data_IF_274854167227
#
_entry.id   IF_274854167227
#
_cell.length_a   1.000
_cell.length_b   1.000
_cell.length_c   1.000
_cell.angle_alpha   90.00
_cell.angle_beta   90.00
_cell.angle_gamma   90.00
#
_symmetry.space_group_name_H-M   'P 1'
#
loop_
_entity.id
_entity.type
_entity.pdbx_description
1 polymer ?
#
# COMPACT_ATOMS: atom_id res chain seq x y z
N UNK A 1 27.49 -0.84 -16.54
CA UNK A 1 27.79 -0.44 -15.48
C UNK A 1 27.38 -1.26 -14.74
N UNK A 2 27.49 -2.89 -14.33
CA UNK A 2 26.60 -3.85 -13.88
C UNK A 2 27.43 -4.95 -13.47
N UNK A 3 28.76 -4.12 -12.42
CA UNK A 3 29.79 -5.54 -12.06
C UNK A 3 29.31 -5.60 -11.00
N UNK A 4 29.01 -6.62 -9.52
CA UNK A 4 28.80 -7.08 -8.65
C UNK A 4 30.42 -6.96 -7.88
N UNK A 5 30.52 -5.59 -7.39
CA UNK A 5 32.27 -5.30 -6.93
C UNK A 5 31.31 -4.80 -5.58
N UNK A 6 31.49 -5.11 -4.07
CA UNK A 6 31.54 -4.07 -3.05
C UNK A 6 29.86 -2.94 -3.51
N UNK A 7 28.80 -3.90 -3.20
CA UNK A 7 28.14 -3.24 -3.20
C UNK A 7 27.28 -2.16 -1.61
N UNK A 8 27.33 -0.96 -1.55
CA UNK A 8 26.30 -0.62 -0.60
C UNK A 8 24.67 -0.50 -0.72
N UNK A 9 24.29 -1.52 -1.05
CA UNK A 9 22.76 -1.69 -1.17
C UNK A 9 21.75 -1.12 0.11
N UNK A 10 21.30 -0.13 -0.40
CA UNK A 10 19.90 0.06 0.64
C UNK A 10 18.71 -0.50 0.23
N UNK A 11 17.79 -0.79 0.89
CA UNK A 11 16.61 -1.35 0.68
C UNK A 11 15.54 -0.67 1.95
N UNK A 12 14.62 0.56 1.32
CA UNK A 12 13.75 1.15 1.66
C UNK A 12 12.54 0.45 1.46
N UNK A 13 11.87 0.18 2.67
CA UNK A 13 10.16 -0.20 2.96
C UNK A 13 9.55 0.59 3.41
N UNK A 14 8.90 1.01 3.21
CA UNK A 14 7.53 1.83 3.59
C UNK A 14 5.77 0.57 3.79
N UNK A 15 5.65 1.06 5.32
CA UNK A 15 5.06 -0.49 5.40
C UNK A 15 3.72 0.92 5.29
N UNK A 16 2.50 -0.01 5.19
CA UNK A 16 0.98 0.61 5.53
C UNK A 16 0.47 -0.41 7.06
N UNK A 17 0.47 0.84 7.85
CA UNK A 17 -0.22 0.62 9.05
C UNK A 17 -1.59 1.41 8.79
N UNK A 18 -3.19 0.91 8.98
CA UNK A 18 -4.09 1.88 9.26
C UNK A 18 -3.86 2.43 10.57
N UNK A 19 -3.39 3.23 10.84
CA UNK A 19 -3.38 4.70 12.38
C UNK A 19 -4.12 5.63 11.83
N UNK A 20 -5.28 5.26 12.73
CA UNK A 20 -6.64 6.40 12.97
C UNK A 20 -5.78 7.91 13.52
N UNK A 21 -5.69 8.57 12.73
CA UNK A 21 -5.63 10.03 13.29
C UNK A 21 -6.39 10.73 12.77
N UNK A 22 -7.29 11.12 13.96
CA UNK A 22 -8.20 12.60 13.32
C UNK A 22 -7.61 13.57 12.85
N UNK A 23 -7.73 14.07 11.49
CA UNK A 23 -7.83 15.05 11.02
C UNK A 23 -9.13 16.10 10.47
N UNK A 24 -9.06 16.60 10.99
CA UNK A 24 -10.20 17.25 10.57
C UNK A 24 -10.23 18.14 9.30
N UNK A 25 -10.31 18.45 8.52
CA UNK A 25 -10.12 19.25 7.62
C UNK A 25 -11.52 19.41 6.56
N UNK A 26 -12.05 20.56 6.93
CA UNK A 26 -13.37 20.78 6.76
C UNK A 26 -13.14 21.45 4.68
N UNK A 27 -13.83 20.74 3.82
CA UNK A 27 -14.31 21.09 2.70
C UNK A 27 -15.42 20.38 2.25
N UNK A 28 -16.02 21.78 1.58
CA UNK A 28 -17.58 21.23 1.25
C UNK A 28 -17.94 20.83 -0.28
N UNK A 29 -18.52 20.16 0.22
CA UNK A 29 -18.66 18.89 -1.11
C UNK A 29 -19.45 19.93 -2.02
N UNK A 30 -19.52 19.81 -3.50
CA UNK A 30 -19.93 20.22 -4.82
C UNK A 30 -21.27 19.69 -4.86
N UNK A 31 -22.16 20.13 -5.01
CA UNK A 31 -23.72 19.78 -5.25
C UNK A 31 -23.53 19.09 -6.23
N UNK A 32 -24.54 17.51 -5.73
CA UNK A 32 -24.55 16.47 -7.27
C UNK A 32 -26.61 16.81 -7.04
N UNK A 33 -27.05 16.78 -8.23
CA UNK A 33 -28.84 16.79 -8.05
C UNK A 33 -29.05 15.30 -7.21
N UNK A 34 -29.45 15.62 -6.37
CA UNK A 34 -30.58 14.53 -5.51
C UNK A 34 -31.52 14.18 -6.42
N UNK A 35 -31.80 13.23 -7.14
CA UNK A 35 -32.83 12.55 -6.95
C UNK A 35 -33.29 12.61 -5.93
N UNK A 36 -34.28 13.03 -5.01
CA UNK A 36 -34.46 12.43 -3.78
C UNK A 36 -35.45 11.77 -3.68
N UNK A 37 -34.82 10.62 -3.03
CA UNK A 37 -36.18 9.53 -2.43
C UNK A 37 -36.69 10.20 -1.21
N UNK A 38 -37.42 10.81 -1.24
CA UNK A 38 -38.38 11.61 -0.28
C UNK A 38 -38.70 10.43 0.03
N UNK A 39 -38.58 10.28 1.63
CA UNK A 39 -39.45 9.12 2.15
C UNK A 39 -40.59 9.99 2.80
N UNK A 40 -41.98 9.81 2.43
CA UNK A 40 -42.65 10.25 2.83
C UNK A 40 -43.43 10.59 3.92
N UNK A 41 -43.24 11.65 5.13
CA UNK A 41 -43.53 12.16 6.26
C UNK A 41 -44.99 12.00 6.89
N UNK A 42 -45.44 10.55 7.30
CA UNK A 42 -47.07 10.60 7.63
C UNK A 42 -47.53 9.35 6.91
N UNK A 43 -47.87 8.25 7.66
CA UNK A 43 -49.17 7.26 7.91
C UNK A 43 -48.81 6.57 6.17
N UNK A 44 -47.95 7.08 5.50
CA UNK A 44 -48.22 6.21 3.64
C UNK A 44 -46.81 6.06 3.54
N UNK A 45 -46.27 5.28 4.07
CA UNK A 45 -44.76 4.19 3.17
C UNK A 45 -45.62 4.09 1.81
N UNK A 46 -45.52 4.80 0.34
CA UNK A 46 -46.08 4.23 -0.77
C UNK A 46 -46.41 2.78 -0.85
N UNK A 47 -47.11 2.22 -1.72
CA UNK A 47 -47.62 1.09 -2.52
C UNK A 47 -46.01 1.16 -3.06
N UNK A 48 -45.24 1.68 -3.26
CA UNK A 48 -43.59 1.32 -3.92
C UNK A 48 -43.04 0.16 -2.91
N UNK A 49 -43.16 0.37 -1.81
CA UNK A 49 -42.52 -0.34 -0.87
C UNK A 49 -42.99 -1.73 -0.85
N UNK A 50 -43.60 -1.63 -1.22
CA UNK A 50 -44.41 -3.82 -1.53
C UNK A 50 -44.06 -4.31 -2.66
N UNK A 51 -43.07 -3.66 -3.26
CA UNK A 51 -42.46 -4.46 -4.70
C UNK A 51 -41.37 -4.35 -4.72
N UNK A 52 -41.07 -5.40 -5.85
CA UNK A 52 -39.51 -5.78 -5.74
C UNK A 52 -38.62 -4.56 -6.88
N UNK A 53 -38.22 -3.48 -6.53
CA UNK A 53 -37.24 -2.73 -7.46
C UNK A 53 -36.36 -3.05 -8.33
N UNK A 54 -36.49 -3.11 -9.38
CA UNK A 54 -35.61 -3.96 -10.46
C UNK A 54 -35.12 -3.02 -11.60
N UNK A 55 -34.05 -2.62 -12.04
CA UNK A 55 -33.80 -1.60 -13.01
C UNK A 55 -34.35 -0.27 -12.82
N UNK A 56 -34.90 0.47 -11.37
CA UNK A 56 -35.81 1.37 -11.58
C UNK A 56 -37.46 1.21 -11.89
N UNK A 57 -37.98 0.38 -12.04
CA UNK A 57 -39.10 -0.38 -11.85
C UNK A 57 -39.56 -1.08 -10.69
N UNK A 58 -40.89 -1.26 -10.97
CA UNK A 58 -41.21 -2.01 -9.47
C UNK A 58 -42.42 -3.05 -10.16
N UNK A 59 -41.87 -4.47 -9.16
CA UNK A 59 -42.51 -5.64 -9.87
C UNK A 59 -42.89 -6.54 -8.62
N UNK A 60 -44.31 -7.00 -8.50
CA UNK A 60 -44.65 -7.94 -8.18
C UNK A 60 -45.59 -8.96 -8.15
N UNK A 61 -44.65 -10.19 -9.18
CA UNK A 61 -45.45 -11.06 -9.84
C UNK A 61 -45.62 -12.35 -9.08
N UNK A 62 -45.17 -12.07 -8.15
CA UNK A 62 -45.22 -13.49 -7.12
C UNK A 62 -46.28 -13.36 -6.53
N UNK A 63 -47.02 -14.62 -6.15
CA UNK A 63 -48.17 -15.32 -5.87
C UNK A 63 -48.12 -15.07 -4.48
N UNK A 64 -46.94 -15.32 -3.79
CA UNK A 64 -46.52 -15.43 -2.27
C UNK A 64 -46.41 -13.87 -1.58
N UNK A 65 -47.73 -13.58 -0.50
CA UNK A 65 -47.67 -12.25 0.15
C UNK A 65 -46.94 -12.53 1.00
N UNK A 66 -45.99 -12.15 1.76
CA UNK A 66 -45.33 -11.99 2.76
C UNK A 66 -45.50 -10.93 3.88
N UNK A 67 -46.45 -11.05 4.84
CA UNK A 67 -46.70 -10.12 5.64
C UNK A 67 -46.20 -9.69 6.90
N UNK A 68 -46.02 -8.40 7.10
CA UNK A 68 -45.43 -8.13 8.37
C UNK A 68 -45.88 -8.31 9.90
N UNK A 69 -45.41 -8.41 10.84
CA UNK A 69 -45.44 -8.78 12.18
C UNK A 69 -45.32 -8.80 13.19
N UNK A 70 -46.01 -7.50 14.00
CA UNK A 70 -45.22 -7.13 15.25
C UNK A 70 -44.88 -8.86 16.20
N UNK A 71 -43.66 -8.31 16.31
CA UNK A 71 -43.00 -9.37 17.00
C UNK A 71 -43.35 -9.69 18.54
N UNK A 72 -43.88 -8.94 19.64
CA UNK A 72 -44.69 -8.56 20.34
C UNK A 72 -45.64 -9.39 20.63
N UNK A 73 -47.11 -8.63 19.81
CA UNK A 73 -48.15 -9.52 19.76
C UNK A 73 -48.28 -10.40 18.84
N UNK A 74 -47.67 -10.71 17.87
CA UNK A 74 -48.25 -11.70 16.86
C UNK A 74 -48.82 -10.99 15.87
N UNK A 75 -49.45 -9.49 15.94
CA UNK A 75 -50.78 -9.55 15.26
C UNK A 75 -49.84 -9.20 14.01
N UNK A 76 -50.88 -8.90 13.03
CA UNK A 76 -50.30 -8.26 11.88
C UNK A 76 -50.05 -6.63 11.09
N UNK A 77 -48.93 -6.83 11.12
CA UNK A 77 -48.84 -4.85 10.56
C UNK A 77 -49.53 -4.90 9.12
N UNK A 78 -49.99 -3.39 8.83
CA UNK A 78 -50.91 -2.89 7.57
C UNK A 78 -49.76 -3.31 6.06
N UNK A 79 -48.79 -4.16 6.23
CA UNK A 79 -47.42 -3.88 5.04
C UNK A 79 -47.22 -5.77 4.59
N UNK A 80 -47.51 -5.73 3.42
CA UNK A 80 -47.41 -6.91 2.54
C UNK A 80 -46.53 -6.80 1.39
N UNK A 81 -45.95 -7.96 1.45
CA UNK A 81 -44.84 -7.75 0.15
C UNK A 81 -44.55 -8.77 -0.47
N UNK A 82 -44.48 -9.01 -1.75
CA UNK A 82 -44.67 -9.71 -2.87
C UNK A 82 -43.62 -10.59 -3.12
N UNK A 83 -43.27 -11.46 -2.82
CA UNK A 83 -41.79 -12.83 -2.84
C UNK A 83 -41.14 -12.72 -3.87
N UNK A 84 -40.45 -12.22 -4.37
CA UNK A 84 -39.53 -11.97 -5.94
C UNK A 84 -39.95 -13.50 -6.44
N UNK A 85 -39.77 -13.66 -7.76
CA UNK A 85 -39.98 -14.60 -8.91
C UNK A 85 -38.52 -14.88 -9.19
N UNK A 86 -38.38 -16.24 -9.42
CA UNK A 86 -37.12 -16.87 -9.74
C UNK A 86 -36.83 -15.98 -11.29
N UNK A 87 -37.80 -15.53 -12.49
CA UNK A 87 -37.52 -14.15 -12.97
C UNK A 87 -37.42 -12.85 -12.65
N UNK A 88 -38.07 -12.68 -11.76
CA UNK A 88 -37.18 -11.29 -11.04
C UNK A 88 -36.41 -11.33 -10.52
N UNK A 89 -35.90 -12.18 -9.86
CA UNK A 89 -34.20 -12.39 -9.44
C UNK A 89 -33.52 -12.12 -10.60
N UNK A 90 -33.43 -13.09 -11.64
CA UNK A 90 -32.65 -13.21 -12.61
C UNK A 90 -32.53 -11.58 -13.54
N UNK A 91 -33.84 -11.14 -13.64
CA UNK A 91 -33.60 -9.70 -14.08
C UNK A 91 -33.31 -9.21 -13.01
N UNK A 92 -32.96 -8.81 -12.01
CA UNK A 92 -32.20 -8.02 -11.05
C UNK A 92 -30.86 -8.62 -11.61
N UNK A 93 -30.19 -9.54 -11.02
CA UNK A 93 -29.07 -9.96 -12.00
C UNK A 93 -28.45 -9.63 -13.16
N UNK A 94 -29.14 -9.52 -13.78
CA UNK A 94 -28.98 -9.34 -15.08
C UNK A 94 -28.86 -7.24 -15.32
N UNK A 95 -29.79 -7.22 -14.28
CA UNK A 95 -29.73 -5.29 -14.68
C UNK A 95 -28.56 -5.13 -14.03
N UNK A 96 -28.26 -5.77 -12.88
CA UNK A 96 -27.01 -5.42 -12.19
C UNK A 96 -25.38 -5.43 -12.93
N UNK A 97 -25.55 -6.66 -13.59
CA UNK A 97 -24.35 -6.67 -14.79
C UNK A 97 -24.32 -6.04 -15.77
N UNK A 98 -24.94 -5.40 -16.11
CA UNK A 98 -25.62 -4.62 -17.64
C UNK A 98 -24.97 -3.03 -16.49
N UNK A 99 -25.60 -3.12 -15.50
CA UNK A 99 -24.91 -1.27 -14.88
C UNK A 99 -23.52 -1.95 -14.68
N UNK A 100 -22.70 -2.57 -14.00
CA UNK A 100 -21.33 -3.00 -14.09
C UNK A 100 -20.59 -1.77 -14.34
N UNK A 101 -19.84 -2.04 -16.55
CA UNK A 101 -19.11 -1.26 -17.11
C UNK A 101 -19.32 0.09 -16.50
N UNK A 102 -20.31 0.75 -16.38
CA UNK A 102 -20.50 2.14 -16.36
C UNK A 102 -20.63 2.53 -14.95
N UNK A 103 -20.87 1.50 -13.81
CA UNK A 103 -20.37 1.87 -12.63
C UNK A 103 -19.25 1.89 -12.33
N UNK A 104 -18.23 0.48 -12.97
CA UNK A 104 -16.57 0.59 -12.57
C UNK A 104 -15.60 2.08 -13.54
N UNK A 105 -16.17 2.36 -13.82
CA UNK A 105 -15.64 2.94 -14.85
C UNK A 105 -15.66 4.82 -14.01
N UNK A 106 -16.87 4.68 -12.61
CA UNK A 106 -16.89 5.93 -12.27
C UNK A 106 -15.75 6.74 -11.51
N UNK A 107 -15.43 7.37 -11.19
CA UNK A 107 -14.25 7.98 -10.21
C UNK A 107 -14.31 7.71 -8.61
N UNK A 108 -13.08 7.49 -7.88
CA UNK A 108 -13.16 7.36 -6.73
C UNK A 108 -14.16 8.42 -6.00
N UNK A 109 -14.03 9.15 -6.13
CA UNK A 109 -14.71 10.59 -5.58
C UNK A 109 -16.37 10.18 -5.88
N UNK A 110 -16.93 10.12 -6.94
CA UNK A 110 -18.25 9.65 -7.32
C UNK A 110 -18.67 8.57 -6.75
N UNK A 111 -17.72 7.34 -6.52
CA UNK A 111 -18.03 6.52 -5.49
C UNK A 111 -18.53 6.64 -3.58
N UNK A 112 -17.28 7.11 -3.92
CA UNK A 112 -17.40 7.95 -1.81
C UNK A 112 -18.24 8.81 -1.58
N UNK A 113 -18.44 9.89 -2.66
CA UNK A 113 -20.04 10.38 -2.46
C UNK A 113 -21.14 9.38 -2.40
N UNK A 114 -21.50 8.59 -3.74
CA UNK A 114 -22.92 7.66 -3.23
C UNK A 114 -22.68 7.42 -2.27
N UNK A 115 -21.67 6.42 -1.21
CA UNK A 115 -21.28 6.05 0.32
C UNK A 115 -21.82 7.01 1.31
N UNK A 116 -21.74 8.12 1.19
CA UNK A 116 -22.01 9.29 1.90
C UNK A 116 -23.27 9.61 1.76
N UNK A 117 -24.01 9.60 0.54
CA UNK A 117 -25.35 9.70 0.21
C UNK A 117 -26.40 8.31 1.16
N UNK A 118 -26.13 7.68 0.87
CA UNK A 118 -26.71 6.28 1.21
C UNK A 118 -26.60 6.43 3.26
N UNK A 119 -25.46 7.24 3.33
CA UNK A 119 -25.12 7.05 5.29
C UNK A 119 -25.81 8.44 5.43
N UNK A 120 -25.93 9.43 4.52
CA UNK A 120 -26.82 10.50 5.32
C UNK A 120 -28.22 10.52 5.09
N UNK A 121 -28.86 9.39 4.45
CA UNK A 121 -29.98 8.70 3.83
C UNK A 121 -30.54 7.98 5.35
N UNK A 122 -29.68 7.43 5.43
CA UNK A 122 -30.21 6.00 6.69
C UNK A 122 -29.81 7.25 8.22
N UNK A 123 -29.63 8.18 7.84
CA UNK A 123 -29.29 8.96 9.36
C UNK A 123 -30.81 9.99 9.16
N UNK A 124 -31.02 10.37 8.17
CA UNK A 124 -32.10 10.92 7.90
C UNK A 124 -33.67 10.73 8.34
N UNK A 125 -33.28 9.16 8.41
CA UNK A 125 -34.43 8.65 9.15
C UNK A 125 -35.46 8.64 10.39
N UNK A 126 -36.46 8.86 10.59
CA UNK A 126 -37.18 9.49 11.71
C UNK A 126 -37.46 8.49 12.81
N UNK A 127 -37.49 8.71 13.95
CA UNK A 127 -38.17 7.84 14.67
C UNK A 127 -39.01 6.85 14.63
N UNK A 128 -40.49 7.08 13.60
CA UNK A 128 -41.29 6.03 12.77
C UNK A 128 -40.04 4.76 12.40
N UNK A 129 -39.27 5.09 12.07
CA UNK A 129 -38.33 4.27 11.00
C UNK A 129 -38.03 2.95 12.57
N UNK A 130 -37.50 3.58 13.62
CA UNK A 130 -36.79 2.90 15.31
C UNK A 130 -38.11 2.30 15.39
N UNK A 131 -39.36 3.17 15.67
CA UNK A 131 -40.55 2.47 16.37
C UNK A 131 -40.91 1.29 14.83
N UNK A 132 -40.73 1.24 14.23
CA UNK A 132 -40.89 0.28 12.77
C UNK A 132 -40.35 -0.98 13.12
N UNK A 133 -39.28 -1.15 13.25
CA UNK A 133 -38.07 -1.99 13.06
C UNK A 133 -37.77 -2.86 14.47
N UNK A 134 -38.13 -2.00 15.93
CA UNK A 134 -38.52 -2.29 17.11
C UNK A 134 -39.63 -3.46 17.04
N UNK A 135 -40.69 -3.13 16.35
CA UNK A 135 -41.73 -3.46 16.19
C UNK A 135 -41.59 -5.20 15.74
N UNK A 136 -41.29 -5.44 14.46
CA UNK A 136 -40.73 -5.96 13.60
C UNK A 136 -39.67 -7.09 14.72
N UNK A 137 -39.03 -7.08 15.10
CA UNK A 137 -37.72 -7.57 15.58
C UNK A 137 -37.69 -7.76 16.81
N UNK A 138 -38.41 -6.87 17.76
CA UNK A 138 -38.51 -6.97 19.54
C UNK A 138 -37.23 -6.75 19.94
N UNK A 139 -36.31 -5.96 19.04
CA UNK A 139 -35.10 -5.08 19.90
C UNK A 139 -35.53 -3.88 20.54
N UNK A 140 -34.96 -4.11 21.68
CA UNK A 140 -35.16 -2.30 22.42
C UNK A 140 -34.37 -0.95 21.29
N UNK A 141 -35.28 -0.40 21.25
CA UNK A 141 -34.44 1.31 20.65
C UNK A 141 -33.73 1.65 20.74
N UNK A 142 -33.06 1.57 22.12
CA UNK A 142 -31.27 1.89 21.70
C UNK A 142 -30.40 0.79 21.39
N UNK A 143 -30.49 -0.56 20.60
CA UNK A 143 -29.92 -1.32 20.08
C UNK A 143 -30.18 -0.68 18.58
N UNK A 144 -31.56 -0.57 18.25
CA UNK A 144 -31.83 -0.26 16.80
C UNK A 144 -31.30 1.19 16.14
N UNK A 145 -31.17 2.11 17.49
CA UNK A 145 -30.27 3.32 17.35
C UNK A 145 -28.90 3.34 16.81
N UNK A 146 -28.50 2.07 17.82
CA UNK A 146 -27.14 1.71 17.99
C UNK A 146 -26.69 0.83 16.64
N UNK A 147 -27.65 0.35 16.12
CA UNK A 147 -27.26 -0.15 14.94
C UNK A 147 -27.44 0.55 13.47
N UNK A 148 -28.23 1.80 13.53
CA UNK A 148 -28.03 2.76 12.49
C UNK A 148 -27.17 3.49 12.25
N UNK A 149 -26.89 3.91 13.59
CA UNK A 149 -25.45 4.62 14.02
C UNK A 149 -24.08 4.19 12.88
N UNK A 150 -24.03 2.94 13.87
CA UNK A 150 -22.95 1.95 13.65
C UNK A 150 -23.05 1.82 11.69
N UNK A 151 -23.77 0.96 11.07
CA UNK A 151 -24.21 1.46 9.50
C UNK A 151 -23.54 2.21 9.03
N UNK A 152 -24.45 3.73 9.57
CA UNK A 152 -23.82 4.85 8.31
C UNK A 152 -22.70 5.18 8.82
N UNK A 153 -21.82 5.50 9.89
CA UNK A 153 -20.57 5.52 9.93
C UNK A 153 -19.46 4.27 9.43
N UNK A 154 -19.58 3.12 9.79
CA UNK A 154 -19.20 1.95 8.23
C UNK A 154 -18.73 2.80 7.20
N UNK A 155 -20.46 3.49 6.32
CA UNK A 155 -20.39 3.63 4.60
C UNK A 155 -19.28 4.73 4.77
N UNK A 156 -19.23 5.82 5.75
CA UNK A 156 -18.46 6.22 5.63
C UNK A 156 -17.24 6.40 5.91
N UNK A 157 -16.60 5.39 7.29
CA UNK A 157 -15.24 4.73 6.47
C UNK A 157 -15.10 4.12 5.58
N UNK A 158 -15.96 3.58 4.44
CA UNK A 158 -15.44 2.95 2.98
C UNK A 158 -15.33 4.32 1.99
N UNK A 159 -16.34 5.08 2.68
CA UNK A 159 -16.11 6.28 1.25
C UNK A 159 -14.64 6.79 1.50
N UNK A 160 -13.79 6.98 2.60
CA UNK A 160 -12.81 7.88 2.97
C UNK A 160 -11.88 7.14 2.60
N UNK A 161 -11.86 5.15 2.96
CA UNK A 161 -10.87 4.13 2.60
C UNK A 161 -10.84 4.45 0.69
N UNK A 162 -12.18 4.60 0.01
CA UNK A 162 -12.29 4.70 -1.49
C UNK A 162 -11.94 6.14 -1.76
N UNK A 163 -11.95 7.31 -1.13
CA UNK A 163 -11.01 8.55 -1.43
C UNK A 163 -9.38 8.45 -1.50
N UNK A 164 -9.37 8.00 -0.42
CA UNK A 164 -7.85 8.06 0.04
C UNK A 164 -7.59 6.69 -1.19
N UNK A 165 -7.85 5.78 -2.16
CA UNK A 165 -6.81 4.72 -2.78
C UNK A 165 -6.71 3.24 -1.87
N UNK A 166 -6.70 3.66 -0.60
CA UNK A 166 -6.60 1.80 0.28
C UNK A 166 -6.78 1.08 -0.21
N UNK A 167 -7.90 0.84 -0.81
CA UNK A 167 -8.59 -0.43 -1.81
C UNK A 167 -7.56 -0.66 -2.96
N UNK A 168 -7.52 -0.03 -4.13
CA UNK A 168 -6.13 -0.30 -4.93
C UNK A 168 -5.13 -1.05 -4.50
N UNK A 169 -4.37 -0.98 -2.87
CA UNK A 169 -3.80 -1.56 -2.40
C UNK A 169 -4.43 -3.18 -1.74
N UNK A 170 -5.20 -2.98 -1.49
CA UNK A 170 -5.79 -4.61 -0.94
C UNK A 170 -5.64 -5.59 -2.00
N UNK A 171 -5.03 -6.55 -1.55
CA UNK A 171 -5.37 -7.59 -2.65
C UNK A 171 -5.55 -9.24 -1.06
N UNK A 172 -6.56 -10.04 -2.03
CA UNK A 172 -6.79 -10.96 -0.90
C UNK A 172 -6.04 -12.06 -2.52
N UNK A 173 -4.62 -12.07 -1.22
CA UNK A 173 -3.82 -13.47 -1.90
C UNK A 173 -4.65 -14.41 -1.17
N UNK A 174 -5.26 -15.41 -2.30
CA UNK A 174 -5.67 -16.99 -1.49
C UNK A 174 -4.59 -17.33 -1.57
N UNK A 175 -4.36 -18.01 -0.41
CA UNK A 175 -3.34 -18.98 0.09
C UNK A 175 -3.26 -20.09 -1.20
N UNK A 176 -2.20 -20.16 -1.91
CA UNK A 176 -2.09 -21.49 -3.03
C UNK A 176 -1.41 -22.07 -2.63
N UNK A 177 -1.45 -23.12 -1.59
CA UNK A 177 -0.68 -24.33 -0.72
C UNK A 177 0.15 -25.33 -1.92
N UNK A 178 -0.25 -25.34 -2.67
CA UNK A 178 0.25 -26.13 -3.57
C UNK A 178 0.89 -25.49 -4.77
N UNK A 179 1.04 -24.12 -4.59
CA UNK A 179 2.25 -23.14 -5.53
C UNK A 179 3.84 -23.16 -5.47
N UNK A 180 4.19 -24.07 -6.58
CA UNK A 180 5.18 -24.61 -7.13
C UNK A 180 5.58 -23.70 -8.21
N UNK A 181 7.02 -22.41 -8.14
CA UNK A 181 7.12 -22.24 -6.86
C UNK A 181 6.68 -21.33 -6.15
N UNK A 182 7.14 -21.66 -4.60
CA UNK A 182 6.65 -20.81 -3.31
C UNK A 182 6.12 -19.08 -3.33
N UNK A 183 5.41 -18.62 -3.05
CA UNK A 183 4.97 -17.14 -3.44
C UNK A 183 6.11 -15.91 -3.52
N UNK A 184 5.79 -15.62 -4.16
CA UNK A 184 7.62 -14.47 -4.74
C UNK A 184 6.62 -13.16 -4.47
N UNK A 185 7.48 -12.07 -3.95
CA UNK A 185 7.13 -10.83 -3.47
C UNK A 185 6.37 -10.55 -4.93
N UNK A 186 5.03 -9.58 -4.60
CA UNK A 186 4.35 -9.23 -5.87
C UNK A 186 5.40 -8.44 -6.46
N UNK A 187 5.73 -8.64 -7.34
CA UNK A 187 6.65 -7.66 -8.68
C UNK A 187 5.59 -5.93 -9.09
N UNK A 188 5.10 -5.89 -8.06
CA UNK A 188 3.79 -5.11 -8.30
C UNK A 188 4.11 -3.64 -6.79
N UNK A 189 4.51 -4.24 -5.59
CA UNK A 189 5.15 -4.57 -4.56
C UNK A 189 6.97 -4.04 -4.49
N UNK A 190 7.24 -3.69 -5.21
CA UNK A 190 9.04 -3.58 -5.62
C UNK A 190 9.20 -3.19 -6.73
N UNK A 191 9.91 -2.60 -6.45
CA UNK A 191 11.17 -1.77 -7.26
C UNK A 191 12.74 -2.15 -7.44
N UNK A 192 13.32 -1.96 -8.42
CA UNK A 192 14.51 -2.02 -8.29
C UNK A 192 15.45 -0.87 -8.76
N UNK A 193 16.31 0.14 -8.07
CA UNK A 193 16.27 1.08 -8.88
C UNK A 193 18.20 1.05 -9.08
N UNK A 194 18.66 0.75 -10.10
CA UNK A 194 20.00 0.94 -10.43
C UNK A 194 20.41 2.11 -10.35
N UNK A 195 21.57 2.45 -9.42
CA UNK A 195 22.28 3.84 -9.93
C UNK A 195 23.31 3.58 -10.33
N UNK A 196 23.37 4.82 -11.38
CA UNK A 196 24.54 5.01 -12.28
C UNK A 196 24.96 6.64 -12.28
N UNK A 197 26.19 6.99 -12.68
CA UNK A 197 26.32 8.38 -12.73
C UNK A 197 25.68 9.20 -13.35
N UNK A 198 25.88 10.29 -12.41
CA UNK A 198 24.40 11.44 -12.59
C UNK A 198 24.63 11.88 -13.45
N UNK A 199 22.96 12.16 -13.68
CA UNK A 199 22.83 12.92 -15.58
C UNK A 199 23.38 14.52 -15.11
N UNK A 200 23.14 15.33 -16.12
CA UNK A 200 23.51 16.96 -16.19
C UNK A 200 22.36 17.96 -15.32
N UNK A 201 20.91 17.13 -15.38
CA UNK A 201 20.20 17.43 -14.59
C UNK A 201 20.30 17.18 -13.04
N UNK A 202 20.53 15.63 -12.77
CA UNK A 202 20.72 15.39 -11.33
C UNK A 202 22.20 15.94 -10.88
N UNK A 203 23.18 16.76 -11.35
CA UNK A 203 24.21 17.41 -11.01
C UNK A 203 23.70 18.64 -10.84
N UNK A 204 22.63 19.31 -11.59
CA UNK A 204 22.19 20.87 -11.17
C UNK A 204 21.27 20.73 -9.85
N UNK A 205 21.10 19.51 -9.17
CA UNK A 205 20.28 19.65 -8.09
C UNK A 205 20.89 19.10 -7.02
N UNK A 206 20.39 19.30 -5.73
CA UNK A 206 21.64 18.81 -4.84
C UNK A 206 21.24 16.88 -4.22
N UNK A 207 22.74 16.44 -4.05
CA UNK A 207 22.63 15.13 -4.94
C UNK A 207 22.00 14.49 -4.10
N UNK A 208 21.05 14.26 -2.79
CA UNK A 208 20.27 13.29 -2.37
C UNK A 208 19.04 13.46 -2.82
N UNK A 209 18.40 14.70 -4.00
CA UNK A 209 17.31 14.90 -4.87
C UNK A 209 16.96 13.55 -5.57
N UNK A 210 18.03 13.20 -6.51
CA UNK A 210 17.72 11.87 -7.43
C UNK A 210 17.19 10.25 -6.44
N UNK A 211 17.98 10.77 -5.34
CA UNK A 211 17.17 9.62 -4.27
C UNK A 211 15.90 9.64 -3.46
N UNK A 212 15.56 10.77 -3.43
CA UNK A 212 14.66 11.11 -2.66
C UNK A 212 13.26 10.40 -3.87
N UNK A 213 13.71 10.85 -4.75
CA UNK A 213 12.29 11.05 -5.87
C UNK A 213 11.92 9.45 -6.22
N UNK A 214 12.89 8.57 -5.32
CA UNK A 214 12.88 6.63 -5.74
C UNK A 214 12.18 6.10 -4.34
N UNK A 215 12.09 6.92 -3.32
CA UNK A 215 11.17 6.45 -2.09
C UNK A 215 9.83 6.01 -2.20
N UNK A 216 10.06 4.49 -2.07
CA UNK A 216 8.60 4.27 -1.67
C UNK A 216 7.43 4.41 -1.50
N UNK A 217 6.32 4.27 -2.27
CA UNK A 217 5.13 4.79 -1.45
C UNK A 217 4.69 4.29 -0.35
N UNK A 218 3.76 4.32 0.61
CA UNK A 218 2.97 3.31 1.79
C UNK A 218 3.05 1.83 1.32
N UNK A 219 3.21 0.92 2.10
CA UNK A 219 2.86 -0.44 1.16
C UNK A 219 4.04 -0.98 0.32
N UNK A 220 4.88 -0.12 -0.24
CA UNK A 220 6.23 -0.55 -1.10
C UNK A 220 7.42 -1.13 -0.70
N UNK A 221 8.32 -1.59 -1.40
CA UNK A 221 9.46 -1.46 -1.42
C UNK A 221 10.63 -1.15 -2.17
N UNK A 222 11.38 -0.20 -2.21
CA UNK A 222 12.47 -0.23 -3.29
C UNK A 222 13.70 -0.46 -2.60
N UNK A 223 14.39 -0.95 -3.74
CA UNK A 223 16.03 -2.01 -3.56
C UNK A 223 16.78 -1.25 -4.23
N UNK A 224 17.72 -0.23 -3.71
CA UNK A 224 18.64 0.51 -4.65
C UNK A 224 20.07 -0.43 -5.12
N UNK A 225 20.34 -0.87 -5.96
CA UNK A 225 21.65 -1.23 -6.48
C UNK A 225 22.59 -0.71 -6.42
N UNK A 226 23.53 -0.29 -5.48
CA UNK A 226 23.85 1.22 -4.84
C UNK A 226 23.14 1.92 -4.94
N UNK A 227 23.54 2.95 -4.19
CA UNK A 227 22.57 3.90 -3.13
C UNK A 227 23.13 5.35 -3.41
N UNK A 228 22.88 6.32 -2.18
CA UNK A 228 23.58 7.50 -2.14
C UNK A 228 25.04 7.26 -1.42
N UNK A 229 25.04 6.40 -0.76
CA UNK A 229 26.54 5.86 -0.52
C UNK A 229 27.76 6.09 -1.44
N UNK A 230 27.39 6.50 -3.04
CA UNK A 230 28.21 6.85 -4.05
C UNK A 230 29.48 7.73 -3.93
N UNK A 231 28.80 8.86 -2.97
CA UNK A 231 29.45 10.14 -2.58
C UNK A 231 30.19 9.74 -1.70
N UNK A 232 30.59 9.14 -0.90
CA UNK A 232 31.51 8.65 0.20
C UNK A 232 32.29 7.57 0.18
N UNK A 233 31.78 6.86 -1.20
CA UNK A 233 32.86 5.71 -1.64
C UNK A 233 33.33 5.68 -3.15
N UNK A 234 33.04 5.28 -4.29
CA UNK A 234 33.09 5.98 -5.16
C UNK A 234 33.43 7.39 -5.67
N UNK A 235 32.85 7.97 -5.77
CA UNK A 235 32.90 9.82 -5.75
C UNK A 235 34.42 10.03 -4.99
N UNK A 236 34.44 9.58 -3.69
CA UNK A 236 35.09 9.91 -2.95
C UNK A 236 36.87 9.15 -3.44
N UNK A 237 36.75 7.99 -3.92
CA UNK A 237 38.15 7.37 -4.48
C UNK A 237 38.65 7.84 -6.05
N UNK A 238 37.83 7.94 -6.40
CA UNK A 238 38.16 8.23 -7.63
C UNK A 238 38.06 10.25 -7.99
N UNK A 239 37.46 10.71 -6.82
CA UNK A 239 37.71 12.32 -7.05
C UNK A 239 36.79 12.91 -7.66
N UNK A 240 35.76 12.37 -8.24
CA UNK A 240 34.45 13.06 -8.79
C UNK A 240 33.71 13.87 -7.99
N UNK A 241 33.76 13.95 -6.66
CA UNK A 241 34.02 15.05 -5.65
C UNK A 241 34.81 15.89 -4.72
N UNK A 242 34.40 17.02 -4.43
CA UNK A 242 35.29 17.66 -4.09
C UNK A 242 35.77 16.88 -2.28
N UNK A 243 36.60 17.11 -1.48
CA UNK A 243 36.90 16.89 -0.12
C UNK A 243 35.66 17.38 0.62
N UNK A 244 35.68 18.73 0.30
CA UNK A 244 34.42 19.30 1.58
C UNK A 244 33.04 18.54 1.06
N UNK A 245 32.61 18.06 -0.62
CA UNK A 245 31.22 17.62 -0.37
C UNK A 245 31.41 16.49 -0.45
N UNK A 246 32.14 15.17 -0.27
CA UNK A 246 32.19 14.01 0.96
C UNK A 246 32.40 14.05 2.15
N UNK A 247 33.14 14.69 2.51
CA UNK A 247 32.67 15.03 4.19
C UNK A 247 31.28 15.68 5.19
N UNK A 248 31.00 16.68 4.44
CA UNK A 248 29.64 17.12 4.90
C UNK A 248 28.49 16.00 3.85
N UNK A 249 29.09 15.13 3.37
CA UNK A 249 28.04 13.71 3.01
C UNK A 249 27.27 12.98 4.07
N UNK A 250 28.49 12.62 5.09
CA UNK A 250 28.31 11.58 6.00
C UNK A 250 26.86 12.55 7.07
N UNK A 251 26.62 13.33 7.07
CA UNK A 251 25.70 14.06 8.43
C UNK A 251 24.16 13.94 7.12
N UNK A 252 24.45 14.48 6.60
CA UNK A 252 23.41 14.75 5.22
C UNK A 252 22.52 13.40 5.02
N UNK A 253 23.31 12.29 4.71
CA UNK A 253 22.91 10.90 5.04
C UNK A 253 22.42 10.22 5.94
N UNK A 254 23.19 10.53 7.14
CA UNK A 254 22.15 10.35 8.35
C UNK A 254 21.46 11.18 8.44
N UNK A 255 20.97 12.45 8.15
CA UNK A 255 19.40 13.44 8.44
C UNK A 255 18.64 12.55 7.63
N UNK A 256 19.32 12.11 6.32
CA UNK A 256 18.15 11.47 5.34
C UNK A 256 17.48 10.62 5.72
N UNK A 257 18.13 9.27 6.28
CA UNK A 257 17.95 8.46 6.49
C UNK A 257 17.03 8.26 8.05
N UNK A 258 17.65 9.24 9.13
CA UNK A 258 16.44 9.57 9.76
C UNK A 258 14.89 10.30 9.50
N UNK A 259 15.00 11.54 8.41
CA UNK A 259 13.84 11.59 7.51
C UNK A 259 12.25 10.25 7.51
N UNK A 260 13.66 9.15 6.83
CA UNK A 260 13.02 8.08 5.86
C UNK A 260 12.21 7.37 7.49
N UNK A 261 13.31 7.10 7.93
CA UNK A 261 12.59 6.47 9.70
C UNK A 261 11.40 6.65 10.18
N UNK A 262 11.74 7.65 10.30
CA UNK A 262 10.68 9.22 10.98
C UNK A 262 9.35 8.93 10.07
N UNK A 263 9.19 8.79 9.04
CA UNK A 263 8.16 8.92 8.37
C UNK A 263 7.68 7.61 8.11
N UNK A 264 8.26 7.00 8.79
CA UNK A 264 7.82 5.28 8.84
C UNK A 264 8.38 5.05 7.58
N UNK A 265 9.49 4.89 7.24
CA UNK A 265 10.07 3.66 6.41
C UNK A 265 11.31 2.54 7.19
N UNK A 266 11.27 1.32 6.79
CA UNK A 266 12.46 0.83 7.57
C UNK A 266 13.65 0.67 6.75
N UNK A 267 14.68 1.34 6.73
CA UNK A 267 15.64 1.34 6.16
C UNK A 267 16.90 -0.01 6.71
N UNK A 268 17.19 -0.78 5.70
CA UNK A 268 17.66 -1.84 5.72
C UNK A 268 19.67 -2.15 4.79
N UNK A 269 20.68 -2.03 5.08
CA UNK A 269 21.81 -1.29 4.40
C UNK A 269 22.73 -2.82 4.12
N UNK A 270 22.95 -2.94 3.26
CA UNK A 270 24.22 -4.26 3.31
C UNK A 270 25.46 -3.78 2.93
N UNK A 271 26.66 -3.90 3.52
CA UNK A 271 27.58 -4.15 2.80
C UNK A 271 27.96 -5.65 2.36
N UNK A 272 28.27 -6.24 1.19
CA UNK A 272 28.78 -7.28 0.66
C UNK A 272 30.21 -7.12 0.46
N UNK A 273 30.88 -7.78 1.59
CA UNK A 273 32.03 -7.82 1.73
C UNK A 273 32.77 -9.32 0.84
N UNK A 274 33.72 -9.08 0.23
CA UNK A 274 34.62 -10.34 -0.11
C UNK A 274 35.97 -9.93 -0.33
N UNK A 275 36.66 -11.02 0.06
CA UNK A 275 38.46 -10.73 -0.37
C UNK A 275 38.66 -10.36 -1.41
N UNK A 276 39.71 -9.98 -1.39
CA UNK A 276 40.61 -9.75 -2.39
C UNK A 276 41.07 -11.25 -4.04
N UNK A 277 41.43 -12.19 -3.49
CA UNK A 277 41.51 -13.33 -3.83
C UNK A 277 40.38 -13.61 -4.90
N UNK A 278 39.07 -14.12 -4.16
CA UNK A 278 37.79 -13.99 -4.21
C UNK A 278 37.10 -12.96 -5.29
N UNK A 279 37.47 -11.61 -5.17
CA UNK A 279 37.56 -10.84 -6.24
C UNK A 279 38.08 -10.69 -7.71
N UNK A 280 39.14 -11.37 -7.52
CA UNK A 280 40.25 -11.35 -8.63
C UNK A 280 39.42 -12.87 -9.57
N UNK A 281 39.38 -14.18 -8.83
CA UNK A 281 38.52 -15.28 -8.93
C UNK A 281 37.73 -14.78 -9.95
N UNK A 282 36.59 -14.16 -9.51
CA UNK A 282 35.29 -13.53 -10.10
C UNK A 282 35.34 -12.60 -11.83
N UNK A 283 36.07 -11.87 -11.55
CA UNK A 283 37.37 -11.32 -12.55
C UNK A 283 37.45 -12.21 -13.86
N UNK A 284 38.03 -12.92 -13.54
CA UNK A 284 38.75 -13.87 -14.39
C UNK A 284 37.39 -14.76 -15.15
N UNK A 285 36.10 -15.11 -13.94
CA UNK A 285 35.77 -16.44 -14.13
C UNK A 285 34.34 -15.63 -15.35
N UNK A 286 33.95 -13.90 -15.17
CA UNK A 286 33.13 -13.11 -16.23
C UNK A 286 34.02 -12.74 -17.69
N UNK A 287 34.91 -12.84 -17.45
CA UNK A 287 36.08 -12.46 -18.95
C UNK A 287 35.55 -14.12 -19.66
N UNK A 288 35.78 -15.31 -19.12
CA UNK A 288 35.81 -16.63 -20.11
C UNK A 288 34.45 -16.61 -19.99
N UNK A 289 33.44 -16.16 -19.18
CA UNK A 289 32.21 -16.97 -19.38
C UNK A 289 31.55 -15.70 -21.14
N UNK A 290 31.19 -16.23 -22.09
CA UNK A 290 30.73 -15.15 -22.86
C UNK A 290 29.31 -14.28 -22.70
N UNK A 291 28.53 -15.03 -21.81
CA UNK A 291 27.14 -14.34 -21.53
C UNK A 291 27.42 -13.28 -20.25
N UNK A 292 28.91 -13.00 -19.65
CA UNK A 292 28.98 -12.78 -18.19
C UNK A 292 30.20 -11.47 -18.51
N UNK A 293 30.61 -11.60 -20.01
CA UNK A 293 32.02 -10.77 -20.08
C UNK A 293 31.57 -9.27 -20.43
N UNK A 294 30.35 -8.79 -20.75
CA UNK A 294 29.63 -7.57 -20.67
C UNK A 294 29.53 -6.86 -19.06
N UNK A 295 29.76 -7.41 -17.84
CA UNK A 295 30.10 -7.00 -16.69
C UNK A 295 31.46 -6.55 -16.10
N UNK A 296 32.30 -7.06 -16.80
CA UNK A 296 33.80 -6.28 -16.72
C UNK A 296 34.33 -5.23 -17.72
N UNK A 297 34.57 -4.71 -17.05
CA UNK A 297 35.04 -3.11 -17.72
C UNK A 297 36.57 -2.91 -17.59
N UNK A 298 37.40 -2.42 -17.98
CA UNK A 298 38.77 -1.70 -17.47
C UNK A 298 38.48 -0.67 -16.20
N UNK A 299 37.50 0.25 -15.90
CA UNK A 299 37.25 0.63 -14.84
C UNK A 299 37.31 -0.46 -13.78
N UNK A 300 36.92 -1.82 -13.75
CA UNK A 300 36.74 -2.75 -12.64
C UNK A 300 38.19 -3.22 -12.06
N UNK A 301 38.80 -3.10 -13.19
CA UNK A 301 40.62 -3.73 -12.69
C UNK A 301 41.22 -2.42 -12.08
N UNK A 302 41.02 -1.03 -12.61
CA UNK A 302 41.72 0.52 -12.27
C UNK A 302 41.39 0.48 -10.56
N UNK A 303 39.54 -0.06 -10.68
CA UNK A 303 38.89 -0.14 -9.13
C UNK A 303 40.01 -1.04 -7.94
N UNK A 304 40.25 -2.27 -8.96
CA UNK A 304 40.66 -3.05 -8.26
C UNK A 304 42.41 -2.88 -6.87
N UNK A 305 42.85 -1.97 -8.52
CA UNK A 305 44.52 -1.33 -7.65
C UNK A 305 44.00 -0.58 -6.15
N UNK A 306 42.98 0.02 -6.39
CA UNK A 306 42.62 1.32 -5.45
C UNK A 306 41.88 0.61 -4.32
N UNK A 307 42.31 -1.15 -4.16
CA UNK A 307 41.65 -1.45 -3.21
C UNK A 307 42.14 -0.80 -1.65
N UNK A 308 43.04 -0.59 -1.13
CA UNK A 308 43.40 -0.13 0.08
C UNK A 308 41.99 0.92 0.37
N UNK A 309 42.59 1.99 -0.66
CA UNK A 309 41.75 3.40 -0.37
C UNK A 309 39.99 3.02 -0.53
N UNK A 310 39.35 2.18 -0.94
CA UNK A 310 38.04 1.58 -0.58
C UNK A 310 37.84 0.88 0.48
N UNK A 311 38.73 0.47 1.24
CA UNK A 311 38.65 -0.33 2.58
C UNK A 311 38.50 0.62 3.51
N UNK A 312 39.37 2.40 3.55
CA UNK A 312 38.93 2.87 4.07
C UNK A 312 38.27 3.88 3.95
N UNK A 313 37.45 3.81 2.92
CA UNK A 313 36.10 4.45 2.70
C UNK A 313 35.23 3.73 2.95
N UNK A 314 35.23 2.63 2.89
CA UNK A 314 34.07 1.67 3.12
C UNK A 314 33.85 1.57 4.95
N UNK A 315 35.42 1.61 5.59
CA UNK A 315 35.57 1.96 6.95
C UNK A 315 34.88 3.08 7.65
N UNK A 316 35.46 4.27 7.34
CA UNK A 316 34.35 5.48 7.32
C UNK A 316 32.92 5.72 6.79
N UNK A 317 32.70 4.84 6.39
CA UNK A 317 30.95 4.56 5.71
C UNK A 317 30.25 3.99 6.96
N UNK A 318 30.60 3.28 6.84
CA UNK A 318 30.26 1.99 7.87
C UNK A 318 30.40 2.88 9.63
N UNK A 319 31.61 3.32 10.04
CA UNK A 319 31.48 3.77 11.15
C UNK A 319 30.53 5.34 11.36
N UNK A 320 30.75 6.15 10.61
CA UNK A 320 29.71 7.44 10.60
C UNK A 320 28.66 7.33 10.46
N UNK A 321 27.88 6.17 9.88
CA UNK A 321 26.45 6.42 9.33
C UNK A 321 26.04 4.85 9.91
N UNK A 322 26.51 3.63 10.48
CA UNK A 322 25.46 2.70 11.39
C UNK A 322 25.23 3.65 12.23
N UNK A 323 23.94 3.76 12.23
CA UNK A 323 23.12 4.37 13.12
C UNK A 323 22.25 3.56 13.91
N UNK A 324 21.34 3.32 15.56
CA UNK A 324 20.55 2.77 16.07
C UNK A 324 19.63 2.41 14.71
N UNK A 325 18.81 3.53 14.28
CA UNK A 325 17.50 3.54 13.50
C UNK A 325 17.66 2.87 12.28
N UNK A 326 19.15 2.88 11.96
CA UNK A 326 19.51 2.38 10.53
C UNK A 326 20.65 1.71 10.33
N UNK A 327 21.34 0.36 10.71
CA UNK A 327 22.26 -0.15 11.09
C UNK A 327 22.53 -0.74 10.02
N UNK A 328 24.26 -0.92 9.71
CA UNK A 328 24.64 -1.78 8.63
C UNK A 328 24.70 -2.84 8.75
N UNK A 329 24.75 -3.56 7.77
CA UNK A 329 24.78 -5.41 7.84
C UNK A 329 25.59 -5.83 7.00
N UNK A 330 27.11 -6.13 7.64
CA UNK A 330 27.86 -6.81 6.93
C UNK A 330 28.19 -7.77 6.43
N UNK A 331 28.26 -8.64 5.59
CA UNK A 331 27.27 -9.61 4.57
C UNK A 331 28.59 -10.20 4.07
N UNK A 332 28.99 -11.36 4.51
CA UNK A 332 30.23 -12.18 3.94
C UNK A 332 29.90 -12.79 2.95
N UNK A 333 30.18 -12.51 1.73
CA UNK A 333 30.02 -13.14 0.34
C UNK A 333 30.68 -13.58 -0.60
N UNK A 334 31.84 -13.84 0.25
CA UNK A 334 33.18 -15.25 -0.66
C UNK A 334 32.14 -16.09 -1.27
N UNK A 335 30.78 -16.46 -0.11
CA UNK A 335 29.88 -17.61 -0.87
C UNK A 335 28.46 -16.71 -1.32
N UNK A 336 27.76 -17.11 -2.40
CA UNK A 336 26.92 -15.99 -3.01
C UNK A 336 25.45 -16.35 -2.48
N UNK A 337 25.58 -18.28 -2.46
CA UNK A 337 24.16 -19.23 -1.35
C UNK A 337 24.11 -18.15 0.26
N UNK A 338 25.33 -18.22 1.09
CA UNK A 338 24.90 -17.99 2.25
C UNK A 338 24.81 -16.55 2.29
N UNK A 339 25.21 -15.53 1.44
CA UNK A 339 24.37 -13.95 1.44
C UNK A 339 23.53 -13.69 1.04
N UNK A 340 23.39 -14.56 0.04
CA UNK A 340 21.59 -14.29 -0.24
C UNK A 340 20.54 -14.54 1.15
N UNK A 341 20.81 -15.88 1.75
CA UNK A 341 20.14 -16.32 2.67
C UNK A 341 20.43 -15.68 3.79
N UNK A 342 21.16 -14.48 4.29
CA UNK A 342 21.26 -13.87 5.11
C UNK A 342 20.67 -12.74 4.96
N UNK A 343 20.76 -11.71 3.86
CA UNK A 343 19.62 -10.72 3.24
C UNK A 343 18.67 -10.95 3.60
N UNK A 344 18.29 -11.85 3.25
CA UNK A 344 16.81 -12.50 2.94
C UNK A 344 16.20 -12.24 4.51
N UNK A 345 17.12 -13.13 5.38
CA UNK A 345 16.89 -13.25 6.85
C UNK A 345 16.69 -12.11 7.66
N UNK A 346 18.18 -10.92 7.31
CA UNK A 346 18.04 -9.63 7.61
C UNK A 346 16.79 -8.87 7.43
N UNK A 347 16.19 -8.56 6.12
CA UNK A 347 15.00 -8.30 6.04
C UNK A 347 13.64 -8.60 6.31
N UNK A 348 13.46 -10.02 6.52
CA UNK A 348 12.38 -10.16 7.13
C UNK A 348 13.00 -10.22 8.70
N UNK A 349 13.43 -10.05 9.36
CA UNK A 349 13.71 -9.47 10.71
C UNK A 349 13.84 -8.12 11.13
N UNK A 350 14.21 -7.60 10.25
CA UNK A 350 13.54 -5.85 10.07
C UNK A 350 12.23 -5.48 10.07
N UNK A 351 11.78 -6.49 9.33
CA UNK A 351 10.46 -6.21 8.51
C UNK A 351 9.16 -6.46 9.88
N UNK A 352 9.97 -8.05 10.46
CA UNK A 352 8.70 -8.48 11.87
C UNK A 352 9.16 -7.35 13.02
N UNK A 353 10.18 -7.20 13.43
CA UNK A 353 10.95 -5.98 14.41
C UNK A 353 9.62 -4.69 14.00
N UNK A 354 9.77 -4.37 12.94
CA UNK A 354 8.52 -2.56 12.63
C UNK A 354 7.12 -3.37 12.65
N UNK A 355 6.53 -4.35 12.81
CA UNK A 355 5.66 -4.73 12.33
C UNK A 355 5.46 -4.83 14.35
N UNK A 356 6.16 -5.26 14.41
CA UNK A 356 6.13 -5.61 16.48
C UNK A 356 6.16 -4.09 16.87
N UNK A 357 6.50 -3.07 16.68
CA UNK A 357 6.62 -1.84 17.56
C UNK A 357 5.18 -1.43 17.27
N UNK A 358 4.89 -1.17 16.34
CA UNK A 358 3.11 -0.36 15.60
C UNK A 358 2.14 -1.22 16.16
N UNK A 359 2.06 -2.38 16.73
CA UNK A 359 1.04 -3.00 17.46
C UNK A 359 1.07 -2.52 19.14
N UNK A 360 1.48 -1.49 19.51
CA UNK A 360 1.58 -1.11 20.25
C UNK A 360 0.90 0.66 20.21
#
# INVERSE_FOLDING_TARGET
MKTFLEKAVAITIRYHLIRINHYSACISPPTVPAHRLSLPTGNEMSIEHRLNHIAGQLSGNGDVLLNSVDAHTGEPLPYAFHQATSDEVEAAVQAAEAAYPAYCSTSPAQRAAFLDAIANELDALGDDFILHVTRETALPEARIRGERARTSNQLRLFADVVRRGDFLGARIDRALPERTPLPRPDLRQYRIVPIAAPTEEERAQPYLWRFWRHIPARGKFTIFDRSWYGRVLVERVEGFCSPADWMRAYSEINDFEEQLVNAGTVVVKFWLAIDQQTQLERFEEREQIPFKRYKITEDDWRNRDKWDDYVQAVGDMVDRTSTEIAPWTLVEANDKRWARVKVLRTINQALEAAFAKDKK
#
